data_IF_954594320008
#
_entry.id   IF_954594320008
#
_cell.length_a   1.000
_cell.length_b   1.000
_cell.length_c   1.000
_cell.angle_alpha   90.00
_cell.angle_beta   90.00
_cell.angle_gamma   90.00
#
_symmetry.space_group_name_H-M   'P 1'
#
loop_
_entity.id
_entity.type
_entity.pdbx_description
1 polymer ?
#
# COMPACT_ATOMS: atom_id res chain seq x y z
N UNK A 1 -68.87 -32.18 11.26
CA UNK A 1 -69.08 -32.33 12.11
C UNK A 1 -67.83 -33.96 11.95
N UNK A 2 -67.41 -34.38 12.68
CA UNK A 2 -66.70 -36.00 12.44
C UNK A 2 -65.02 -35.90 12.53
N UNK A 3 -64.53 -36.21 13.61
CA UNK A 3 -63.08 -36.32 14.07
C UNK A 3 -62.12 -37.26 13.27
N UNK A 4 -60.83 -37.62 13.85
CA UNK A 4 -59.52 -38.43 14.31
C UNK A 4 -59.77 -39.68 13.96
N UNK A 5 -58.94 -40.64 12.94
CA UNK A 5 -57.94 -40.81 14.01
C UNK A 5 -56.57 -41.84 13.16
N UNK A 6 -55.53 -41.01 13.68
CA UNK A 6 -54.35 -42.04 13.13
C UNK A 6 -53.74 -43.53 12.59
N UNK A 7 -53.14 -43.75 12.18
CA UNK A 7 -52.03 -44.76 11.58
C UNK A 7 -50.95 -44.77 11.31
N UNK A 8 -49.49 -44.81 11.69
CA UNK A 8 -48.40 -45.35 11.30
C UNK A 8 -48.21 -46.37 11.73
N UNK A 9 -47.30 -47.41 11.49
CA UNK A 9 -46.14 -47.97 11.89
C UNK A 9 -45.15 -47.72 10.54
N UNK A 10 -43.53 -47.48 11.45
CA UNK A 10 -42.02 -47.59 11.17
C UNK A 10 -41.66 -48.15 9.99
N UNK A 11 -40.62 -47.68 9.43
CA UNK A 11 -39.55 -47.89 8.80
C UNK A 11 -39.01 -48.93 8.89
N UNK A 12 -38.51 -49.31 7.05
CA UNK A 12 -37.33 -49.83 7.08
C UNK A 12 -36.33 -49.93 5.65
N UNK A 13 -35.06 -48.72 5.85
CA UNK A 13 -34.72 -48.54 5.13
C UNK A 13 -33.47 -49.57 4.74
N UNK A 14 -33.04 -50.34 3.29
CA UNK A 14 -32.18 -50.11 3.37
C UNK A 14 -31.27 -49.18 1.64
N UNK A 15 -30.05 -47.94 1.95
CA UNK A 15 -29.03 -48.18 1.41
C UNK A 15 -29.14 -48.02 -0.19
N UNK A 16 -29.40 -47.47 -1.12
CA UNK A 16 -28.23 -47.03 -2.61
C UNK A 16 -28.47 -45.39 -1.76
N UNK A 17 -27.17 -44.49 -1.32
CA UNK A 17 -26.85 -43.52 -1.76
C UNK A 17 -25.50 -43.50 -2.86
N UNK A 18 -25.60 -43.16 -3.80
CA UNK A 18 -25.33 -43.10 -4.54
C UNK A 18 -24.65 -41.87 -4.22
N UNK A 19 -23.27 -42.21 -3.38
CA UNK A 19 -22.63 -41.02 -2.93
C UNK A 19 -21.55 -40.98 -4.37
N UNK A 20 -21.68 -39.93 -5.42
CA UNK A 20 -21.14 -39.41 -6.12
C UNK A 20 -19.56 -39.05 -5.23
N UNK A 21 -18.71 -39.85 -5.14
CA UNK A 21 -17.73 -39.39 -4.72
C UNK A 21 -16.58 -38.15 -5.28
N UNK A 22 -17.11 -36.81 -5.32
CA UNK A 22 -16.75 -35.43 -5.64
C UNK A 22 -15.88 -35.33 -4.66
N UNK A 23 -14.68 -35.93 -4.72
CA UNK A 23 -13.26 -35.97 -4.19
C UNK A 23 -13.17 -34.48 -2.88
N UNK A 24 -13.43 -33.93 -2.09
CA UNK A 24 -13.12 -33.15 -0.81
C UNK A 24 -12.36 -32.41 -1.89
N UNK A 25 -12.44 -31.44 -2.57
CA UNK A 25 -11.58 -29.97 -3.03
C UNK A 25 -11.63 -29.45 -1.40
N UNK A 26 -10.95 -29.67 -0.49
CA UNK A 26 -10.65 -28.53 0.16
C UNK A 26 -9.67 -27.55 -0.34
N UNK A 27 -10.16 -26.26 -0.48
CA UNK A 27 -9.20 -25.04 -0.59
C UNK A 27 -9.61 -23.98 -2.43
N UNK A 28 -10.67 -23.79 -2.30
CA UNK A 28 -10.68 -22.85 -3.33
C UNK A 28 -12.03 -21.65 -2.81
N UNK A 29 -12.84 -21.70 -1.60
CA UNK A 29 -13.40 -21.36 -1.54
C UNK A 29 -12.78 -20.12 -0.25
N UNK A 30 -12.49 -20.62 0.59
CA UNK A 30 -11.50 -19.60 1.40
C UNK A 30 -10.81 -18.23 0.61
N UNK A 31 -10.09 -19.07 -0.13
CA UNK A 31 -9.06 -17.72 -0.81
C UNK A 31 -9.62 -16.83 -1.71
N UNK A 32 -11.20 -17.04 -2.01
CA UNK A 32 -11.94 -15.76 -2.50
C UNK A 32 -12.02 -15.29 -2.14
N UNK A 33 -12.61 -15.39 -0.27
CA UNK A 33 -12.70 -14.40 0.50
C UNK A 33 -11.97 -14.13 1.25
N UNK A 34 -10.90 -14.41 1.17
CA UNK A 34 -9.48 -13.53 1.91
C UNK A 34 -9.34 -12.40 0.65
N UNK A 35 -9.39 -12.18 -0.62
CA UNK A 35 -8.47 -11.81 -1.64
C UNK A 35 -9.94 -10.53 -1.21
N UNK A 36 -11.40 -11.24 -1.62
CA UNK A 36 -12.47 -10.16 -2.00
C UNK A 36 -12.31 -9.59 -0.10
N UNK A 37 -12.14 -9.81 0.76
CA UNK A 37 -11.90 -8.69 2.28
C UNK A 37 -10.79 -8.00 1.66
N UNK A 38 -9.51 -8.67 1.09
CA UNK A 38 -8.65 -7.66 1.48
C UNK A 38 -8.53 -6.38 0.16
N UNK A 39 -9.35 -6.68 -0.80
CA UNK A 39 -9.85 -5.36 -2.09
C UNK A 39 -10.82 -4.66 -0.98
N UNK A 40 -11.78 -5.42 -0.22
CA UNK A 40 -12.92 -3.94 -0.10
C UNK A 40 -11.59 -3.02 1.76
N UNK A 41 -11.05 -3.94 2.29
CA UNK A 41 -10.33 -3.45 3.25
C UNK A 41 -9.56 -2.38 2.58
N UNK A 42 -8.61 -2.40 1.48
CA UNK A 42 -7.94 -1.62 0.11
C UNK A 42 -8.68 -0.86 -0.11
N UNK A 43 -10.44 -0.75 -0.05
CA UNK A 43 -10.45 0.32 -1.31
C UNK A 43 -11.69 1.59 0.15
N UNK A 44 -11.35 0.73 1.48
CA UNK A 44 -11.90 1.53 2.60
C UNK A 44 -11.11 2.23 2.73
N UNK A 45 -9.55 1.79 3.12
CA UNK A 45 -8.59 2.56 3.76
C UNK A 45 -8.48 3.77 2.53
N UNK A 46 -8.31 3.17 1.40
CA UNK A 46 -8.17 4.49 0.45
C UNK A 46 -9.08 5.65 0.67
N UNK A 47 -10.30 5.45 0.84
CA UNK A 47 -11.64 6.77 0.64
C UNK A 47 -11.14 7.54 2.11
N UNK A 48 -10.87 6.63 3.04
CA UNK A 48 -10.48 7.26 3.94
C UNK A 48 -9.32 8.05 4.55
N UNK A 49 -8.38 7.51 3.81
CA UNK A 49 -6.91 8.51 3.52
C UNK A 49 -6.87 9.55 2.84
N UNK A 50 -7.41 9.36 1.58
CA UNK A 50 -8.48 10.67 0.90
C UNK A 50 -9.10 11.27 1.35
N UNK A 51 -9.64 11.58 2.43
CA UNK A 51 -10.81 12.20 3.26
C UNK A 51 -9.98 13.16 3.79
N UNK A 52 -9.17 12.18 5.02
CA UNK A 52 -8.10 12.64 6.06
C UNK A 52 -7.12 13.79 5.04
N UNK A 53 -6.70 13.58 4.51
CA UNK A 53 -5.75 14.58 3.07
C UNK A 53 -6.65 15.69 2.76
N UNK A 54 -7.68 15.53 1.95
CA UNK A 54 -8.44 16.65 1.77
C UNK A 54 -8.91 17.41 3.49
N UNK A 55 -8.92 17.18 4.32
CA UNK A 55 -9.39 17.36 5.47
C UNK A 55 -7.91 18.54 5.91
N UNK A 56 -6.83 18.13 5.61
CA UNK A 56 -5.59 19.13 6.00
C UNK A 56 -4.94 19.88 5.48
N UNK A 57 -5.16 19.02 3.95
CA UNK A 57 -4.14 20.15 2.88
C UNK A 57 -5.51 20.28 1.69
N UNK A 58 -5.16 21.92 1.11
CA UNK A 58 -5.94 22.53 -0.48
C UNK A 58 -6.23 21.38 -1.09
N UNK A 59 -6.98 21.02 -1.43
CA UNK A 59 -7.11 20.17 -2.74
C UNK A 59 -6.68 21.30 -4.07
N UNK A 60 -6.95 22.31 -4.20
CA UNK A 60 -6.40 23.03 -5.77
C UNK A 60 -4.79 23.03 -5.07
N UNK A 61 -4.27 23.28 -4.21
CA UNK A 61 -2.60 23.07 -3.91
C UNK A 61 -1.90 21.78 -4.41
N UNK A 62 -2.74 20.46 -4.08
CA UNK A 62 -2.89 19.24 -4.52
C UNK A 62 -2.56 19.05 -5.47
N UNK A 63 -3.66 19.50 -6.69
CA UNK A 63 -3.97 19.10 -8.06
C UNK A 63 -2.66 19.88 -8.49
N UNK A 64 -2.15 21.55 -8.16
CA UNK A 64 -1.13 22.07 -8.63
C UNK A 64 0.05 21.67 -8.58
N UNK A 65 0.52 21.08 -7.63
CA UNK A 65 1.60 20.49 -7.14
C UNK A 65 1.98 18.85 -7.76
N UNK A 66 0.96 17.58 -8.37
CA UNK A 66 0.61 17.10 -8.91
C UNK A 66 0.81 17.37 -10.27
N UNK A 67 0.36 18.52 -10.81
CA UNK A 67 0.74 19.41 -12.25
C UNK A 67 2.31 19.53 -12.37
N UNK A 68 2.87 19.84 -11.50
CA UNK A 68 4.91 19.86 -11.56
C UNK A 68 5.37 18.96 -11.90
N UNK A 69 6.43 19.07 -13.41
CA UNK A 69 7.52 17.99 -13.88
C UNK A 69 8.40 18.54 -12.21
N UNK A 70 8.87 16.90 -12.26
CA UNK A 70 9.50 16.13 -10.58
C UNK A 70 10.85 17.23 -11.11
N UNK A 71 11.72 16.09 -12.45
CA UNK A 71 12.70 16.82 -13.09
C UNK A 71 12.69 18.26 -13.59
N UNK A 72 12.28 19.07 -13.62
CA UNK A 72 12.60 20.34 -13.79
C UNK A 72 12.25 21.37 -12.41
N UNK A 73 11.80 20.28 -11.41
CA UNK A 73 12.05 20.67 -10.00
C UNK A 73 13.16 20.50 -9.59
N UNK A 74 13.54 19.06 -10.02
CA UNK A 74 14.91 18.59 -9.12
C UNK A 74 16.04 19.52 -10.16
N UNK A 75 16.17 20.32 -11.50
CA UNK A 75 17.14 20.71 -12.45
C UNK A 75 17.12 22.16 -11.79
N UNK A 76 16.35 22.68 -11.01
CA UNK A 76 15.85 24.22 -10.63
C UNK A 76 16.31 24.03 -9.03
N UNK A 77 16.55 23.44 -8.41
CA UNK A 77 16.62 23.20 -7.09
C UNK A 77 15.66 23.57 -6.08
N UNK A 78 14.20 23.30 -6.94
CA UNK A 78 13.01 23.87 -6.34
C UNK A 78 12.30 23.82 -5.33
N UNK A 79 11.85 24.50 -4.23
CA UNK A 79 11.57 24.14 -2.81
C UNK A 79 10.15 22.96 -2.98
N UNK A 80 9.58 23.02 -3.84
CA UNK A 80 8.19 23.07 -3.93
C UNK A 80 8.47 20.80 -4.35
N UNK A 81 9.47 20.70 -4.58
CA UNK A 81 9.94 18.80 -4.69
C UNK A 81 9.46 17.87 -3.77
N UNK A 82 9.89 18.48 -2.44
CA UNK A 82 9.54 17.72 -1.34
C UNK A 82 7.84 17.51 -1.67
N UNK A 83 6.84 18.60 -1.49
CA UNK A 83 5.69 18.90 -1.63
C UNK A 83 5.28 17.91 -2.73
N UNK A 84 5.91 18.53 -4.45
CA UNK A 84 5.06 17.14 -5.43
C UNK A 84 5.07 16.05 -5.22
N UNK A 85 6.31 15.32 -4.34
CA UNK A 85 6.59 14.01 -4.18
C UNK A 85 5.50 13.70 -3.22
N UNK A 86 5.38 14.39 -2.47
CA UNK A 86 4.19 13.87 -1.08
C UNK A 86 3.21 14.42 -1.67
N UNK A 87 2.90 14.98 -2.96
CA UNK A 87 1.61 15.32 -3.54
C UNK A 87 0.95 13.55 -3.86
N UNK A 88 2.22 13.11 -4.55
CA UNK A 88 1.77 11.29 -5.19
C UNK A 88 1.37 10.25 -4.31
N UNK A 89 1.92 10.79 -3.17
CA UNK A 89 1.64 9.27 -2.07
C UNK A 89 0.21 8.50 -1.60
N UNK A 90 -0.25 9.05 -2.03
CA UNK A 90 -1.65 8.49 -2.08
C UNK A 90 -2.08 7.94 -0.28
N UNK A 91 -2.57 7.02 -0.47
CA UNK A 91 -2.64 6.69 1.60
C UNK A 91 -1.78 6.33 2.38
N UNK A 92 -0.15 6.82 1.88
CA UNK A 92 1.22 6.88 2.23
C UNK A 92 0.86 8.47 3.23
N UNK A 93 0.69 8.86 2.23
CA UNK A 93 0.48 10.35 3.06
C UNK A 93 -0.04 10.73 3.89
N UNK A 94 -1.07 10.20 4.18
CA UNK A 94 -2.36 10.06 5.17
C UNK A 94 -1.44 9.98 6.51
N UNK A 95 -0.83 8.49 6.17
CA UNK A 95 -0.15 7.67 7.63
C UNK A 95 1.38 8.60 7.86
N UNK A 96 1.75 9.36 6.79
CA UNK A 96 3.09 10.12 7.19
C UNK A 96 2.87 11.60 7.76
N UNK A 97 1.81 11.96 7.32
CA UNK A 97 0.75 13.54 8.18
C UNK A 97 0.04 12.81 9.61
N UNK A 98 -0.39 12.01 9.62
CA UNK A 98 -0.97 11.56 11.12
C UNK A 98 0.19 11.22 11.72
N UNK A 99 1.45 10.27 11.74
CA UNK A 99 2.76 10.58 12.49
C UNK A 99 3.33 11.69 12.56
N UNK A 100 3.55 12.86 12.13
CA UNK A 100 4.19 13.75 11.97
C UNK A 100 5.30 13.39 11.46
N UNK A 101 5.24 12.93 10.32
CA UNK A 101 6.49 12.50 9.40
C UNK A 101 6.33 13.22 7.64
N UNK A 102 7.57 13.29 7.15
CA UNK A 102 7.28 13.25 5.88
C UNK A 102 9.04 12.78 5.06
N UNK A 103 8.68 13.41 3.92
CA UNK A 103 10.15 12.53 2.91
C UNK A 103 11.10 13.33 2.81
N UNK A 104 12.38 13.27 2.80
CA UNK A 104 13.04 14.08 2.81
C UNK A 104 13.88 13.18 1.59
N UNK A 105 14.54 14.20 0.00
CA UNK A 105 15.17 13.91 -0.82
C UNK A 105 16.68 13.63 -0.33
N UNK A 106 17.03 12.56 -0.32
CA UNK A 106 18.88 12.90 0.09
C UNK A 106 19.51 12.82 -1.09
N UNK A 107 18.77 12.47 -1.91
CA UNK A 107 19.65 12.37 -3.31
C UNK A 107 18.93 12.96 -4.47
N UNK A 108 18.87 13.59 -5.46
CA UNK A 108 17.64 13.22 -6.81
C UNK A 108 18.86 13.34 -7.74
N UNK A 109 18.85 12.19 -9.21
CA UNK A 109 19.50 12.43 -10.33
C UNK A 109 18.59 12.23 -11.35
N UNK A 110 19.22 13.64 -12.21
CA UNK A 110 18.09 13.29 -13.21
C UNK A 110 19.16 12.78 -14.63
N UNK A 111 18.61 11.61 -14.68
CA UNK A 111 18.72 10.58 -15.95
C UNK A 111 18.36 10.80 -17.23
N UNK A 112 19.14 10.59 -18.56
CA UNK A 112 18.96 10.82 -19.91
C UNK A 112 18.54 9.81 -20.42
N UNK A 113 17.64 9.79 -20.42
CA UNK A 113 16.91 7.96 -21.18
C UNK A 113 16.79 8.17 -22.82
N UNK A 114 15.81 7.23 -23.22
CA UNK A 114 15.56 7.18 -25.03
C UNK A 114 14.44 7.75 -24.61
N UNK A 115 13.45 7.79 -23.58
CA UNK A 115 12.14 8.56 -23.62
C UNK A 115 12.09 9.95 -22.91
N UNK A 116 13.25 10.39 -22.58
CA UNK A 116 13.66 11.54 -21.80
C UNK A 116 14.30 11.78 -20.98
N UNK A 117 14.12 13.13 -20.18
CA UNK A 117 14.86 13.12 -18.65
C UNK A 117 13.89 12.50 -18.02
N UNK A 118 14.70 11.70 -17.18
CA UNK A 118 13.68 10.69 -16.13
C UNK A 118 14.87 10.73 -14.26
N UNK A 119 13.65 10.88 -13.15
CA UNK A 119 14.01 10.60 -12.40
C UNK A 119 14.79 9.24 -11.52
N UNK A 120 15.95 9.87 -10.88
CA UNK A 120 16.85 8.57 -9.69
C UNK A 120 16.29 9.36 -8.51
N UNK A 121 16.00 8.64 -7.11
CA UNK A 121 15.71 9.21 -5.95
C UNK A 121 16.66 8.57 -5.01
N UNK A 122 17.08 9.04 -3.92
CA UNK A 122 17.69 8.21 -2.85
C UNK A 122 16.41 9.38 -1.87
N UNK A 123 15.97 8.26 -1.18
CA UNK A 123 14.83 8.62 -0.06
C UNK A 123 15.34 8.44 1.18
N UNK A 124 14.84 9.17 2.57
CA UNK A 124 14.72 9.32 3.59
C UNK A 124 13.35 10.00 3.80
N UNK A 125 13.20 9.25 5.59
CA UNK A 125 12.17 9.66 6.17
C UNK A 125 12.61 10.83 7.08
N UNK A 126 11.63 12.08 7.13
CA UNK A 126 11.67 12.62 8.94
C UNK A 126 10.48 12.77 9.61
N UNK A 127 10.64 13.52 11.02
CA UNK A 127 10.06 13.16 12.10
C UNK A 127 9.83 12.05 12.55
N UNK A 128 8.52 11.91 13.58
CA UNK A 128 8.05 10.26 14.32
C UNK A 128 8.10 8.92 13.15
N UNK A 129 8.25 9.43 12.04
CA UNK A 129 8.24 7.73 11.02
C UNK A 129 9.72 7.32 10.98
N UNK A 130 10.57 8.10 11.05
CA UNK A 130 11.66 6.85 11.40
C UNK A 130 11.76 6.79 12.64
N UNK A 131 11.26 7.50 14.16
CA UNK A 131 11.23 6.60 15.22
C UNK A 131 10.19 5.67 15.68
N UNK A 132 9.51 5.67 14.56
CA UNK A 132 8.65 4.29 14.60
C UNK A 132 8.70 3.30 14.06
N UNK A 133 9.47 3.15 12.93
CA UNK A 133 10.63 1.69 12.77
C UNK A 133 9.80 1.53 11.56
N UNK A 134 9.90 2.66 10.63
CA UNK A 134 8.87 2.61 9.28
C UNK A 134 8.11 1.09 8.95
N UNK A 135 7.23 1.54 9.09
CA UNK A 135 6.61 -0.21 8.50
C UNK A 135 7.13 -0.85 7.36
N UNK A 136 7.56 -2.28 6.67
CA UNK A 136 7.77 -2.30 5.60
C UNK A 136 6.74 -1.92 4.35
N UNK A 137 5.63 -2.39 4.92
CA UNK A 137 4.28 -1.95 3.78
C UNK A 137 4.38 -0.06 3.22
N UNK A 138 4.63 0.58 4.17
CA UNK A 138 4.98 2.02 4.19
C UNK A 138 5.86 2.68 3.39
N UNK A 139 7.50 1.76 3.09
CA UNK A 139 8.62 1.61 2.31
C UNK A 139 8.02 1.72 1.05
N UNK A 140 7.40 0.38 1.04
CA UNK A 140 7.35 -0.30 -0.12
C UNK A 140 6.29 0.42 -1.08
N UNK A 141 5.12 1.55 0.04
CA UNK A 141 3.97 2.05 -0.54
C UNK A 141 4.61 3.68 -1.13
N UNK A 142 5.59 4.01 -0.83
CA UNK A 142 6.29 5.15 -0.99
C UNK A 142 6.90 5.08 -2.34
N UNK A 143 7.24 3.64 -2.29
CA UNK A 143 8.39 3.14 -3.81
C UNK A 143 7.15 3.31 -4.75
N UNK A 144 5.88 2.36 -4.38
CA UNK A 144 5.16 2.16 -5.76
C UNK A 144 4.23 3.45 -5.99
N UNK A 145 3.73 4.18 -5.33
CA UNK A 145 3.05 5.34 -5.80
C UNK A 145 4.07 6.49 -6.44
N UNK A 146 5.46 6.23 -6.06
CA UNK A 146 6.53 7.29 -6.93
C UNK A 146 6.62 7.05 -8.44
N UNK A 147 6.72 5.72 -8.14
CA UNK A 147 7.10 4.81 -9.50
C UNK A 147 5.98 4.79 -10.45
N UNK A 148 4.46 5.41 -9.91
CA UNK A 148 3.73 5.71 -10.97
C UNK A 148 3.60 6.99 -11.45
N UNK A 149 4.36 7.77 -11.22
CA UNK A 149 4.78 8.70 -12.05
C UNK A 149 5.53 9.05 -13.06
N UNK A 150 4.98 8.92 -14.52
CA UNK A 150 6.37 8.70 -15.68
C UNK A 150 7.73 9.06 -15.98
N UNK A 151 8.33 10.57 -15.07
CA UNK A 151 9.27 10.66 -14.82
C UNK A 151 10.47 9.84 -14.29
N UNK A 152 9.43 9.58 -13.10
CA UNK A 152 10.22 8.57 -11.50
C UNK A 152 10.74 7.17 -12.34
N UNK A 153 12.04 6.89 -12.57
CA UNK A 153 12.27 5.38 -13.15
C UNK A 153 12.69 4.20 -11.88
N UNK A 154 13.71 5.03 -10.60
CA UNK A 154 14.17 4.02 -9.41
C UNK A 154 13.84 5.11 -8.41
N UNK A 155 13.34 4.62 -7.02
CA UNK A 155 13.30 5.15 -5.66
C UNK A 155 13.79 3.78 -4.84
N UNK A 156 14.79 4.68 -4.22
CA UNK A 156 15.99 3.67 -3.27
C UNK A 156 16.20 4.89 -1.71
N UNK A 157 16.28 3.73 -0.79
CA UNK A 157 16.22 4.51 0.51
C UNK A 157 17.51 4.85 1.12
N UNK A 158 17.82 5.86 1.79
CA UNK A 158 18.95 5.59 2.62
C UNK A 158 19.36 4.76 3.79
N UNK A 159 20.15 3.76 3.67
CA UNK A 159 20.82 3.48 4.57
C UNK A 159 20.90 3.72 6.06
N UNK A 160 21.51 5.09 6.22
CA UNK A 160 21.15 6.19 6.99
C UNK A 160 19.99 5.66 8.08
N UNK A 161 18.89 5.73 7.81
CA UNK A 161 17.77 5.31 7.89
C UNK A 161 17.86 4.09 9.42
N UNK A 162 18.29 2.88 8.82
CA UNK A 162 18.70 1.55 9.13
C UNK A 162 19.07 2.28 11.08
N UNK A 163 19.90 3.25 11.40
CA UNK A 163 20.90 3.24 12.19
C UNK A 163 20.01 3.83 13.53
N UNK A 164 18.64 4.35 13.35
CA UNK A 164 17.91 4.41 13.87
C UNK A 164 16.75 3.24 14.51
N UNK A 165 17.45 2.05 13.74
CA UNK A 165 15.97 0.87 13.83
C UNK A 165 17.32 -0.26 15.45
N UNK A 166 16.93 -0.97 15.93
CA UNK A 166 17.05 -1.88 16.22
C UNK A 166 17.58 -3.37 16.16
N UNK A 167 17.71 -4.36 16.17
CA UNK A 167 18.48 -5.37 15.73
C UNK A 167 17.36 -6.00 14.95
N UNK A 168 16.22 -6.31 15.36
CA UNK A 168 15.23 -6.85 15.25
C UNK A 168 14.08 -6.20 14.39
N UNK A 169 13.96 -4.68 13.96
CA UNK A 169 13.30 -4.15 13.26
C UNK A 169 14.25 -3.91 12.24
N UNK A 170 15.78 -3.70 12.17
CA UNK A 170 16.33 -3.45 10.91
C UNK A 170 16.40 -4.92 10.43
N UNK A 171 16.34 -5.79 10.70
CA UNK A 171 15.98 -7.71 10.27
C UNK A 171 15.15 -7.91 9.19
N UNK A 172 13.73 -7.31 10.27
CA UNK A 172 12.67 -7.23 9.52
C UNK A 172 11.95 -6.43 8.60
N UNK A 173 12.71 -4.92 8.23
CA UNK A 173 12.70 -4.13 7.36
C UNK A 173 13.38 -4.71 5.90
N UNK A 174 14.58 -5.20 6.92
CA UNK A 174 15.80 -5.91 5.52
C UNK A 174 15.06 -6.82 4.87
N UNK A 175 14.16 -7.35 5.48
CA UNK A 175 13.51 -9.07 5.13
C UNK A 175 12.73 -8.66 3.96
N UNK A 176 11.50 -7.71 4.69
CA UNK A 176 10.33 -7.61 4.23
C UNK A 176 9.57 -6.27 3.58
N UNK A 177 10.90 -5.02 3.46
CA UNK A 177 10.66 -4.29 2.93
C UNK A 177 10.28 -4.23 1.26
N UNK A 178 10.60 -5.24 0.62
CA UNK A 178 11.07 -5.02 -0.87
C UNK A 178 11.57 -3.43 -1.20
N UNK A 179 12.21 -3.08 -0.58
CA UNK A 179 13.03 -1.78 -1.11
C UNK A 179 14.55 -1.74 -0.94
N UNK A 180 14.95 -0.82 -1.89
CA UNK A 180 16.71 -0.96 -1.72
C UNK A 180 17.11 0.20 -0.71
N UNK A 181 17.99 -0.01 0.20
CA UNK A 181 18.95 0.15 0.82
C UNK A 181 20.23 0.92 0.25
N UNK A 182 20.81 1.94 0.41
CA UNK A 182 22.22 2.63 -0.57
C UNK A 182 22.93 3.30 0.16
#
# INVERSE_FOLDING_TARGET
MSACVFGHPKITLPLRLFVKESRDSSEPASDSLEEVYREQIMDAMKIESERRIHETHDPDEIARLEALSLVELTKSDNPDLVPALMARLGPVRAALDGHGGGLVVTESRVENTTIGDCLSLIIDLDGACVSCGAAPGTLQGIQDDLLMDPEVIEVRFNSGMLEWFDELQREFVLKHGGVTFV
#
